data_IF_159789827392
#
_entry.id   IF_159789827392
#
_cell.length_a   1.000
_cell.length_b   1.000
_cell.length_c   1.000
_cell.angle_alpha   90.00
_cell.angle_beta   90.00
_cell.angle_gamma   90.00
#
_symmetry.space_group_name_H-M   'P 1'
#
loop_
_entity.id
_entity.type
_entity.pdbx_description
1 polymer ?
#
# COMPACT_ATOMS: atom_id res chain seq x y z
N UNK A 1 19.87 0.79 28.25
CA UNK A 1 20.91 0.71 26.92
C UNK A 1 21.27 -0.41 26.53
N UNK A 2 21.30 -0.94 25.16
CA UNK A 2 21.73 -2.05 24.59
C UNK A 2 22.78 -2.36 23.56
N UNK A 3 23.62 -3.13 23.90
CA UNK A 3 24.52 -3.40 23.55
C UNK A 3 24.25 -4.59 22.21
N UNK A 4 24.85 -4.18 20.84
CA UNK A 4 24.93 -5.63 19.87
C UNK A 4 26.06 -6.09 19.69
N UNK A 5 25.98 -7.06 19.71
CA UNK A 5 27.03 -8.05 19.24
C UNK A 5 27.12 -8.33 18.15
N UNK A 6 28.34 -8.38 17.22
CA UNK A 6 28.23 -9.75 16.10
C UNK A 6 28.53 -8.87 14.39
N UNK A 7 27.61 -9.15 13.78
CA UNK A 7 27.85 -8.88 12.44
C UNK A 7 26.87 -7.73 12.18
N UNK A 8 27.19 -6.39 12.43
CA UNK A 8 27.05 -5.24 12.35
C UNK A 8 27.04 -4.45 11.11
N UNK A 9 25.94 -4.44 9.57
CA UNK A 9 26.66 -4.19 8.41
C UNK A 9 26.08 -2.35 8.61
N UNK A 10 26.81 -1.47 8.46
CA UNK A 10 26.70 -0.17 8.80
C UNK A 10 25.77 0.54 7.33
N UNK A 11 25.98 -0.22 6.31
CA UNK A 11 25.77 0.62 4.70
C UNK A 11 25.71 2.18 4.60
N UNK A 12 26.83 2.11 5.51
CA UNK A 12 27.33 3.63 5.40
C UNK A 12 28.06 3.71 3.67
N UNK A 13 28.73 4.79 3.57
CA UNK A 13 29.61 4.75 2.16
C UNK A 13 30.83 4.28 1.65
N UNK A 14 31.13 3.30 2.79
CA UNK A 14 32.29 2.36 2.69
C UNK A 14 31.86 1.16 2.66
N UNK A 15 30.68 0.95 3.06
CA UNK A 15 29.79 -0.50 3.41
C UNK A 15 30.14 -1.45 4.47
N UNK A 16 30.89 -0.47 5.73
CA UNK A 16 31.84 -1.04 7.19
C UNK A 16 30.95 -2.70 7.65
N UNK A 17 31.48 -3.50 8.25
CA UNK A 17 31.14 -4.22 8.67
C UNK A 17 31.61 -3.97 10.34
N UNK A 18 30.73 -3.45 11.53
CA UNK A 18 31.31 -3.47 12.91
C UNK A 18 31.19 -4.35 13.51
N UNK A 19 31.28 -4.63 14.53
CA UNK A 19 31.46 -5.76 15.62
C UNK A 19 30.22 -5.40 16.76
N UNK A 20 30.42 -4.00 17.27
CA UNK A 20 29.48 -3.53 18.28
C UNK A 20 29.00 -2.15 17.92
N UNK A 21 27.39 -2.32 18.33
CA UNK A 21 26.28 -1.42 18.07
C UNK A 21 26.22 -0.81 19.60
N UNK A 22 26.06 0.14 20.31
CA UNK A 22 25.53 0.56 21.04
C UNK A 22 24.37 1.41 21.32
N UNK A 23 22.73 0.94 21.61
CA UNK A 23 22.00 2.04 21.86
C UNK A 23 21.51 2.59 22.95
N UNK A 24 20.98 3.76 22.96
CA UNK A 24 20.04 3.97 24.03
C UNK A 24 19.08 5.11 23.96
N UNK A 25 17.98 4.74 24.26
CA UNK A 25 16.72 5.46 24.41
C UNK A 25 16.30 5.42 22.55
N UNK A 26 16.88 4.96 21.63
CA UNK A 26 16.23 4.62 20.45
C UNK A 26 17.62 5.63 20.12
N UNK A 27 18.70 5.57 19.98
CA UNK A 27 19.80 6.49 19.62
C UNK A 27 21.28 5.48 19.63
N UNK A 28 21.57 5.42 18.37
CA UNK A 28 23.29 4.82 18.40
C UNK A 28 23.91 5.89 18.70
N UNK A 29 24.35 5.67 20.08
CA UNK A 29 25.73 5.51 20.74
C UNK A 29 26.92 5.47 20.24
N UNK A 30 27.28 4.62 19.78
CA UNK A 30 28.29 3.77 19.03
C UNK A 30 28.19 3.05 18.25
N UNK A 31 29.12 2.78 17.40
CA UNK A 31 28.92 2.08 15.88
C UNK A 31 30.29 1.43 15.39
N UNK A 32 31.20 0.47 16.15
CA UNK A 32 32.63 -0.34 15.83
C UNK A 32 33.01 -0.90 15.89
N UNK A 33 34.23 -1.28 15.98
CA UNK A 33 35.07 -2.90 16.12
C UNK A 33 35.62 -2.80 17.88
N UNK A 34 35.52 -2.06 18.09
CA UNK A 34 35.76 -2.00 19.34
C UNK A 34 35.06 -2.34 20.76
N UNK A 35 35.25 -2.68 21.80
CA UNK A 35 34.07 -2.50 22.89
C UNK A 35 33.94 -0.96 23.74
N UNK A 36 33.02 -0.57 23.31
CA UNK A 36 32.48 1.17 23.43
C UNK A 36 32.65 0.81 25.01
N UNK A 37 33.32 1.93 26.05
CA UNK A 37 33.30 2.26 27.14
C UNK A 37 32.20 2.41 28.08
N UNK A 38 31.76 2.39 28.83
CA UNK A 38 30.37 2.10 29.91
C UNK A 38 29.80 1.40 29.43
N UNK A 39 30.13 0.26 28.51
CA UNK A 39 28.39 -0.61 28.24
C UNK A 39 28.50 -1.63 29.47
N UNK A 40 28.93 -1.52 30.72
CA UNK A 40 29.36 -2.93 31.69
C UNK A 40 27.62 -2.56 31.92
N UNK A 41 26.68 -1.95 32.11
CA UNK A 41 25.02 -2.47 32.63
C UNK A 41 24.52 -2.27 31.20
N UNK A 42 25.26 -2.47 30.06
CA UNK A 42 24.03 -2.71 29.14
C UNK A 42 23.66 -4.07 28.91
N UNK A 43 22.60 -4.26 28.64
CA UNK A 43 21.71 -5.62 28.03
C UNK A 43 22.18 -5.90 26.80
N UNK A 44 22.87 -7.27 26.89
CA UNK A 44 23.86 -7.63 25.40
C UNK A 44 22.66 -8.41 24.88
N UNK A 45 23.43 -8.50 23.14
CA UNK A 45 22.11 -8.71 22.21
C UNK A 45 23.09 -9.28 20.82
N UNK A 46 23.37 -10.48 21.21
CA UNK A 46 24.07 -11.05 19.78
C UNK A 46 23.46 -11.18 18.80
N UNK A 47 23.74 -10.64 17.67
CA UNK A 47 23.49 -11.05 16.41
C UNK A 47 22.94 -12.63 15.86
N UNK A 48 24.40 -13.72 16.66
CA UNK A 48 24.54 -14.84 16.44
C UNK A 48 25.19 -15.27 15.07
N UNK A 49 24.69 -15.62 13.65
CA UNK A 49 24.69 -16.26 12.47
C UNK A 49 24.45 -15.09 11.79
N UNK A 50 23.23 -14.40 12.18
CA UNK A 50 22.35 -13.32 11.21
C UNK A 50 23.59 -12.07 11.35
N UNK A 51 22.70 -10.75 11.07
CA UNK A 51 23.50 -9.47 10.71
C UNK A 51 22.00 -8.28 11.60
N UNK A 52 22.76 -7.56 11.84
CA UNK A 52 22.42 -6.12 12.28
C UNK A 52 22.63 -5.06 11.23
N UNK A 53 21.21 -4.77 10.59
CA UNK A 53 20.87 -3.68 9.37
C UNK A 53 20.29 -2.83 9.84
N UNK A 54 20.53 -1.64 8.95
CA UNK A 54 19.59 -0.57 9.32
C UNK A 54 17.88 -1.22 8.75
N UNK A 55 16.99 -0.51 9.28
CA UNK A 55 15.83 -0.76 8.63
C UNK A 55 15.28 -0.60 7.35
N UNK A 56 14.56 -1.00 6.30
CA UNK A 56 13.89 -0.82 5.24
C UNK A 56 12.99 0.06 4.92
N UNK A 57 13.36 0.90 3.78
CA UNK A 57 12.72 2.21 3.49
C UNK A 57 11.76 1.61 2.01
N UNK A 58 10.30 1.62 2.71
CA UNK A 58 9.09 1.41 1.03
C UNK A 58 9.47 3.02 0.83
N UNK A 59 10.24 3.14 -0.36
CA UNK A 59 9.67 4.42 -0.99
C UNK A 59 8.73 4.88 -1.98
N UNK A 60 7.50 3.87 -1.90
CA UNK A 60 6.59 3.92 -2.46
C UNK A 60 5.21 2.67 -1.78
N UNK A 61 4.29 3.70 -1.41
CA UNK A 61 3.20 2.56 -0.59
C UNK A 61 1.80 3.13 -0.43
N UNK A 62 0.35 2.62 -1.38
CA UNK A 62 -0.22 3.14 -0.98
C UNK A 62 -0.67 3.03 0.35
N UNK A 63 -0.43 3.83 1.56
CA UNK A 63 -0.93 2.95 2.99
C UNK A 63 -2.07 3.51 3.77
N UNK A 64 -3.07 4.55 3.01
CA UNK A 64 -4.48 3.75 3.73
C UNK A 64 -5.02 2.86 2.58
N UNK A 65 -4.64 2.45 1.64
CA UNK A 65 -5.39 1.59 0.56
C UNK A 65 -4.95 -0.07 1.38
N UNK A 66 -3.72 0.10 1.83
CA UNK A 66 -2.88 -1.24 2.56
C UNK A 66 -3.52 -1.25 3.63
N UNK A 67 -3.74 -0.35 4.62
CA UNK A 67 -4.27 -0.78 5.99
C UNK A 67 -5.92 -1.41 5.86
N UNK A 68 -6.38 -0.64 4.85
CA UNK A 68 -8.03 -1.09 4.76
C UNK A 68 -7.77 -2.27 4.30
N UNK A 69 -7.21 -2.54 3.41
CA UNK A 69 -7.58 -4.10 2.90
C UNK A 69 -6.88 -4.99 3.59
N UNK A 70 -5.74 -4.93 4.12
CA UNK A 70 -4.64 -5.37 5.43
C UNK A 70 -5.66 -6.43 6.31
N UNK A 71 -6.32 -5.33 6.68
CA UNK A 71 -7.27 -5.25 8.04
C UNK A 71 -8.52 -6.22 7.85
N UNK A 72 -8.31 -6.93 6.64
CA UNK A 72 -9.64 -8.06 6.54
C UNK A 72 -8.50 -9.18 5.99
N UNK A 73 -9.06 -10.15 5.63
CA UNK A 73 -8.54 -11.79 5.85
C UNK A 73 -7.58 -11.92 4.47
N UNK A 74 -6.27 -12.10 5.07
CA UNK A 74 -5.30 -12.71 4.20
C UNK A 74 -5.88 -13.74 2.99
N UNK A 75 -5.63 -13.99 1.87
CA UNK A 75 -5.46 -15.02 1.11
C UNK A 75 -4.63 -15.56 0.37
N UNK A 76 -3.60 -14.23 0.52
CA UNK A 76 -2.49 -14.51 -0.54
C UNK A 76 -1.79 -15.59 -0.79
N UNK A 77 -1.87 -16.78 0.87
CA UNK A 77 -1.66 -18.44 0.11
C UNK A 77 -1.80 -19.22 0.10
N UNK A 78 -2.83 -18.79 0.12
CA UNK A 78 -4.22 -19.81 -0.92
C UNK A 78 -3.52 -20.45 -2.44
N UNK A 79 -4.26 -21.86 -2.52
CA UNK A 79 -3.47 -22.19 -3.34
C UNK A 79 -4.34 -22.99 -4.28
N UNK A 80 -5.89 -22.86 -4.22
CA UNK A 80 -6.91 -23.16 -4.86
C UNK A 80 -8.38 -22.31 -4.48
N UNK A 81 -9.14 -22.20 -5.03
CA UNK A 81 -11.13 -21.58 -4.91
C UNK A 81 -11.48 -21.60 -3.46
N UNK A 82 -11.75 -23.01 -3.70
CA UNK A 82 -11.84 -23.96 -2.66
C UNK A 82 -11.35 -22.98 -1.25
N UNK A 83 -9.83 -23.48 -1.16
CA UNK A 83 -8.85 -22.64 -0.19
C UNK A 83 -8.97 -21.57 0.61
N UNK A 84 -9.49 -20.52 -0.54
CA UNK A 84 -10.14 -19.15 -0.62
C UNK A 84 -11.63 -19.13 0.88
N UNK A 85 -12.24 -20.00 -0.16
CA UNK A 85 -13.87 -19.96 0.10
C UNK A 85 -13.59 -21.00 1.48
N UNK A 86 -12.92 -21.23 2.10
CA UNK A 86 -12.92 -22.56 3.40
C UNK A 86 -12.67 -20.98 4.12
N UNK A 87 -11.33 -20.19 3.61
CA UNK A 87 -10.63 -19.12 4.72
C UNK A 87 -11.82 -18.12 5.35
N UNK A 88 -12.76 -18.24 4.12
CA UNK A 88 -13.58 -17.23 4.00
C UNK A 88 -14.98 -17.52 4.89
N UNK A 89 -15.02 -18.70 4.49
CA UNK A 89 -16.17 -19.44 5.64
C UNK A 89 -15.80 -19.17 6.97
N UNK A 90 -14.47 -19.43 7.44
CA UNK A 90 -14.45 -19.22 8.97
C UNK A 90 -13.78 -18.33 9.22
N UNK A 91 -13.75 -17.35 8.70
CA UNK A 91 -13.30 -15.76 8.92
C UNK A 91 -15.08 -14.93 9.33
N UNK A 92 -16.45 -15.68 8.20
CA UNK A 92 -17.46 -15.09 8.73
C UNK A 92 -17.37 -15.12 9.88
N UNK A 93 -17.83 -16.75 10.26
CA UNK A 93 -17.87 -17.00 11.26
C UNK A 93 -17.58 -16.47 12.55
N UNK A 94 -16.45 -16.15 12.86
CA UNK A 94 -15.70 -15.44 13.18
C UNK A 94 -15.37 -13.78 13.86
N UNK A 95 -15.82 -13.14 12.72
CA UNK A 95 -15.96 -11.69 12.80
C UNK A 95 -17.38 -11.09 12.75
N UNK A 96 -17.42 -10.19 13.57
CA UNK A 96 -18.17 -9.14 14.22
C UNK A 96 -18.37 -7.82 13.29
N UNK A 97 -17.82 -7.77 12.17
CA UNK A 97 -17.52 -6.62 11.17
C UNK A 97 -18.94 -7.14 10.50
N UNK A 98 -19.64 -5.94 10.26
CA UNK A 98 -20.72 -5.66 9.10
C UNK A 98 -20.36 -6.22 7.81
N UNK A 99 -19.35 -5.27 7.28
CA UNK A 99 -18.23 -5.59 5.94
C UNK A 99 -17.09 -6.36 5.97
N UNK A 100 -17.25 -7.69 5.44
CA UNK A 100 -16.32 -8.78 5.07
C UNK A 100 -15.49 -8.09 4.04
N UNK A 101 -13.96 -7.84 4.18
CA UNK A 101 -12.91 -7.54 3.67
C UNK A 101 -11.61 -8.90 3.74
N UNK A 102 -11.73 -9.59 2.25
CA UNK A 102 -10.67 -10.56 1.37
C UNK A 102 -9.38 -9.45 1.01
N UNK A 103 -8.55 -10.25 1.13
CA UNK A 103 -7.33 -9.30 0.29
C UNK A 103 -6.26 -10.56 -0.47
N UNK A 104 -5.39 -10.30 -1.49
CA UNK A 104 -4.54 -11.23 -2.22
C UNK A 104 -5.49 -12.15 -2.87
N UNK A 105 -6.57 -12.02 -3.04
CA UNK A 105 -6.99 -13.73 -4.56
C UNK A 105 -5.81 -13.44 -5.56
N UNK A 106 -5.54 -14.28 -5.99
CA UNK A 106 -4.77 -14.34 -7.38
C UNK A 106 -5.23 -15.34 -8.56
N UNK A 107 -5.82 -15.12 -9.48
CA UNK A 107 -6.03 -16.33 -10.52
C UNK A 107 -4.72 -17.03 -11.07
N UNK A 108 -3.24 -16.49 -10.74
CA UNK A 108 -1.92 -17.42 -10.80
C UNK A 108 -1.47 -17.86 -9.68
N UNK A 109 -1.91 -17.43 -8.81
CA UNK A 109 -1.49 -18.88 -7.10
C UNK A 109 -2.60 -19.93 -7.16
N UNK A 110 -3.57 -19.80 -7.64
CA UNK A 110 -4.60 -20.76 -7.68
C UNK A 110 -4.95 -21.92 -8.43
N UNK A 111 -4.85 -22.99 -8.46
CA UNK A 111 -5.09 -24.36 -9.32
C UNK A 111 -5.91 -23.58 -10.50
N UNK A 112 -7.00 -23.29 -10.18
CA UNK A 112 -8.51 -23.19 -11.17
C UNK A 112 -8.02 -21.86 -12.13
N UNK A 113 -6.95 -21.47 -11.96
CA UNK A 113 -6.52 -20.22 -13.33
C UNK A 113 -7.94 -19.21 -13.10
N UNK A 114 -8.77 -19.17 -12.16
CA UNK A 114 -9.55 -17.82 -12.07
C UNK A 114 -10.23 -17.40 -10.68
N UNK A 115 -10.81 -15.72 -10.81
CA UNK A 115 -11.18 -15.70 -9.56
C UNK A 115 -12.14 -16.68 -9.29
N UNK A 116 -12.35 -16.83 -7.48
CA UNK A 116 -13.49 -16.84 -6.70
C UNK A 116 -14.74 -16.08 -7.73
N UNK A 117 -15.71 -16.68 -8.07
CA UNK A 117 -17.27 -16.25 -8.67
C UNK A 117 -18.33 -15.46 -7.76
N UNK A 118 -18.86 -14.23 -8.00
CA UNK A 118 -20.24 -13.77 -7.03
C UNK A 118 -20.63 -15.03 -5.91
N UNK A 119 -21.28 -15.89 -7.34
CA UNK A 119 -22.37 -17.00 -6.44
C UNK A 119 -21.65 -18.11 -5.65
N UNK A 120 -20.28 -18.11 -5.10
CA UNK A 120 -19.75 -18.72 -4.90
C UNK A 120 -19.35 -18.03 -3.10
N UNK A 121 -19.32 -16.67 -3.06
CA UNK A 121 -19.22 -15.68 -2.43
C UNK A 121 -20.45 -15.91 -1.72
N UNK A 122 -21.88 -15.96 -2.53
CA UNK A 122 -23.34 -15.75 -1.90
C UNK A 122 -23.09 -17.13 -1.26
N UNK A 123 -22.66 -18.65 -1.05
CA UNK A 123 -22.44 -19.63 -0.40
C UNK A 123 -21.99 -19.03 1.25
N UNK A 124 -20.80 -18.81 0.94
CA UNK A 124 -19.99 -18.08 2.57
C UNK A 124 -20.67 -17.28 3.25
N UNK A 125 -20.92 -15.77 2.40
CA UNK A 125 -21.37 -15.02 3.09
C UNK A 125 -22.66 -14.28 2.43
N UNK A 126 -24.48 -15.08 2.70
CA UNK A 126 -25.16 -14.64 2.26
C UNK A 126 -25.57 -13.26 2.73
N UNK A 127 -25.46 -13.18 4.16
CA UNK A 127 -26.44 -12.34 5.02
C UNK A 127 -25.49 -10.67 5.02
N UNK A 128 -24.36 -10.51 4.60
CA UNK A 128 -23.03 -9.68 4.83
C UNK A 128 -22.73 -8.73 3.41
N UNK A 129 -22.05 -8.22 3.41
CA UNK A 129 -21.22 -7.43 1.99
C UNK A 129 -20.06 -8.00 2.14
N UNK A 130 -19.72 -8.35 1.16
CA UNK A 130 -18.25 -9.08 0.66
C UNK A 130 -17.38 -8.39 -0.35
N UNK A 131 -16.29 -7.67 -0.15
CA UNK A 131 -15.11 -7.73 -1.22
C UNK A 131 -14.31 -8.05 -0.77
N UNK A 132 -13.48 -8.79 -1.60
CA UNK A 132 -12.39 -9.82 -2.21
C UNK A 132 -12.03 -9.42 -3.13
N UNK A 133 -10.37 -8.57 -2.23
CA UNK A 133 -9.54 -7.82 -3.33
C UNK A 133 -8.21 -8.62 -3.80
N UNK A 134 -8.26 -8.26 -5.06
CA UNK A 134 -6.91 -9.09 -6.30
C UNK A 134 -5.79 -8.75 -5.04
N UNK A 135 -4.40 -9.34 -5.46
CA UNK A 135 -3.11 -9.22 -4.68
C UNK A 135 -2.27 -8.35 -5.39
N UNK A 136 -3.05 -7.54 -6.36
CA UNK A 136 -2.29 -6.51 -6.96
C UNK A 136 -3.26 -5.34 -6.42
N UNK A 137 -4.15 -4.85 -6.01
CA UNK A 137 -5.23 -4.08 -5.32
C UNK A 137 -6.17 -3.25 -6.71
N UNK A 138 -5.89 -3.84 -8.11
CA UNK A 138 -6.71 -3.16 -8.85
C UNK A 138 -7.95 -4.10 -9.58
N UNK A 139 -8.63 -5.19 -9.04
CA UNK A 139 -10.00 -5.71 -9.22
C UNK A 139 -9.99 -6.69 -7.90
N UNK A 140 -11.41 -6.64 -7.77
CA UNK A 140 -12.46 -7.44 -7.16
C UNK A 140 -13.20 -8.31 -7.63
N UNK A 141 -13.46 -9.35 -6.51
CA UNK A 141 -15.23 -10.10 -6.89
C UNK A 141 -15.77 -9.47 -5.44
N UNK A 142 -17.29 -9.46 -5.96
CA UNK A 142 -18.00 -8.79 -4.71
C UNK A 142 -19.25 -9.99 -4.89
N UNK A 143 -19.94 -9.94 -3.35
CA UNK A 143 -21.22 -10.91 -3.36
C UNK A 143 -22.24 -10.35 -3.71
N UNK A 144 -23.33 -10.66 -4.20
CA UNK A 144 -24.76 -10.24 -4.29
C UNK A 144 -25.35 -9.44 -3.04
N UNK A 145 -25.15 -9.24 -1.93
CA UNK A 145 -25.16 -8.01 -1.00
C UNK A 145 -24.53 -7.00 -1.60
N UNK A 146 -23.03 -7.20 -1.65
CA UNK A 146 -22.81 -5.85 -1.67
C UNK A 146 -22.44 -5.20 -3.18
N UNK A 147 -23.62 -5.85 -3.97
CA UNK A 147 -23.15 -5.95 -5.32
C UNK A 147 -24.82 -4.84 -5.79
N UNK A 148 -25.51 -5.18 -4.53
CA UNK A 148 -26.93 -4.52 -4.43
C UNK A 148 -26.80 -3.38 -4.29
N UNK A 149 -26.19 -2.76 -3.16
CA UNK A 149 -25.46 -1.69 -2.68
C UNK A 149 -24.52 -0.68 -3.46
N UNK A 150 -24.35 -1.65 -4.49
CA UNK A 150 -23.31 0.05 -5.03
C UNK A 150 -23.57 -0.39 -6.84
N UNK A 151 -25.07 -1.17 -7.08
CA UNK A 151 -25.19 -1.38 -8.44
C UNK A 151 -25.16 0.12 -8.98
N UNK A 152 -26.07 0.85 -8.28
CA UNK A 152 -26.53 1.99 -9.08
C UNK A 152 -25.39 3.11 -9.54
N UNK A 153 -24.14 2.59 -8.80
CA UNK A 153 -22.69 3.86 -9.25
C UNK A 153 -21.67 3.14 -10.18
N UNK A 154 -21.50 1.09 -10.27
CA UNK A 154 -20.91 0.92 -11.18
C UNK A 154 -21.03 0.39 -12.44
N UNK A 155 -22.86 0.05 -12.50
CA UNK A 155 -23.26 -0.59 -13.85
C UNK A 155 -23.15 0.07 -14.94
N UNK A 156 -22.59 1.33 -15.19
CA UNK A 156 -22.52 1.73 -16.13
C UNK A 156 -21.17 2.34 -16.46
N UNK A 157 -20.06 1.79 -15.80
CA UNK A 157 -18.78 2.21 -15.77
C UNK A 157 -17.68 0.54 -16.36
N UNK A 158 -16.61 0.99 -16.91
CA UNK A 158 -15.51 0.21 -17.32
C UNK A 158 -14.95 -0.90 -16.25
N UNK A 159 -15.12 -2.13 -16.79
CA UNK A 159 -14.96 -3.14 -15.83
C UNK A 159 -15.74 -3.77 -14.82
N UNK A 160 -17.21 -3.08 -15.05
CA UNK A 160 -18.09 -4.24 -14.26
C UNK A 160 -18.68 -5.45 -15.05
N UNK A 161 -18.56 -6.71 -14.68
CA UNK A 161 -18.99 -8.00 -14.94
C UNK A 161 -19.85 -8.48 -13.61
N UNK A 162 -21.25 -8.51 -13.69
CA UNK A 162 -22.46 -9.01 -13.14
C UNK A 162 -22.69 -9.89 -12.37
N UNK A 163 -22.02 -11.03 -13.65
CA UNK A 163 -22.25 -12.37 -13.89
C UNK A 163 -21.63 -13.14 -12.66
N UNK A 164 -20.28 -12.60 -12.62
CA UNK A 164 -18.76 -13.20 -11.96
C UNK A 164 -19.12 -12.21 -10.70
N UNK A 165 -19.73 -11.08 -10.89
CA UNK A 165 -18.86 -10.02 -9.41
C UNK A 165 -17.89 -9.57 -9.57
N UNK A 166 -16.96 -9.86 -10.75
CA UNK A 166 -15.54 -9.24 -10.84
C UNK A 166 -16.20 -7.58 -11.37
N UNK A 167 -14.84 -6.62 -10.28
CA UNK A 167 -14.98 -5.53 -10.95
C UNK A 167 -13.20 -5.76 -11.51
N UNK A 168 -12.71 -4.56 -11.93
CA UNK A 168 -11.73 -3.87 -12.71
C UNK A 168 -12.13 -2.05 -13.16
N UNK A 169 -10.84 -1.25 -13.19
CA UNK A 169 -10.34 -0.10 -13.57
C UNK A 169 -11.64 0.29 -12.92
N UNK A 170 -12.17 1.33 -13.95
CA UNK A 170 -13.36 2.21 -13.29
C UNK A 170 -13.93 1.45 -11.97
N UNK A 171 -14.73 0.78 -12.86
CA UNK A 171 -15.74 -0.35 -11.51
C UNK A 171 -15.09 -0.54 -9.86
N UNK A 172 -13.72 -0.97 -10.33
CA UNK A 172 -13.22 -1.48 -8.64
C UNK A 172 -12.62 -0.13 -8.28
N UNK A 173 -12.36 1.13 -9.01
CA UNK A 173 -12.40 2.21 -8.17
C UNK A 173 -13.51 2.92 -6.89
N UNK A 174 -14.89 2.81 -8.09
CA UNK A 174 -16.03 3.26 -7.61
C UNK A 174 -16.48 2.53 -6.55
N UNK A 175 -15.90 0.69 -6.64
CA UNK A 175 -16.19 0.24 -5.25
C UNK A 175 -15.52 0.18 -3.96
N UNK A 176 -14.38 0.35 -4.81
CA UNK A 176 -13.06 0.84 -3.51
C UNK A 176 -13.50 2.66 -2.88
N UNK A 177 -13.67 3.27 -3.43
CA UNK A 177 -14.45 4.52 -2.76
C UNK A 177 -15.63 4.46 -1.69
N UNK A 178 -17.04 3.63 -2.55
CA UNK A 178 -17.24 2.97 -1.56
C UNK A 178 -17.34 2.62 -0.17
N UNK A 179 -16.10 0.94 0.06
CA UNK A 179 -15.76 0.73 0.76
C UNK A 179 -15.32 1.54 1.90
N UNK A 180 -14.35 2.60 1.36
CA UNK A 180 -13.59 3.59 2.46
C UNK A 180 -14.80 4.40 3.22
N UNK A 181 -15.30 5.07 2.02
CA UNK A 181 -16.26 5.96 2.79
C UNK A 181 -17.19 5.19 3.51
N UNK A 182 -17.53 3.90 3.90
CA UNK A 182 -18.57 3.12 5.06
C UNK A 182 -17.43 2.89 5.73
N UNK A 183 -16.33 2.95 5.98
CA UNK A 183 -15.60 3.11 7.36
C UNK A 183 -15.21 4.47 8.59
N UNK A 184 -16.15 3.97 9.49
CA UNK A 184 -15.83 5.28 10.52
C UNK A 184 -14.38 5.43 10.61
N UNK A 185 -13.59 6.58 11.25
CA UNK A 185 -12.81 7.43 11.03
C UNK A 185 -12.12 6.19 12.57
N UNK A 186 -12.90 6.11 13.44
CA UNK A 186 -11.95 4.91 14.33
C UNK A 186 -11.25 3.50 13.99
N UNK A 187 -12.32 3.11 12.73
CA UNK A 187 -11.88 1.89 12.40
C UNK A 187 -10.31 1.98 11.28
N UNK A 188 -10.60 2.87 10.58
CA UNK A 188 -9.74 3.59 9.76
C UNK A 188 -8.02 3.74 10.62
N UNK A 189 -8.60 4.42 11.90
CA UNK A 189 -7.29 4.57 12.91
C UNK A 189 -6.79 3.41 13.37
N UNK A 190 -7.56 2.53 13.32
CA UNK A 190 -7.16 0.97 14.07
C UNK A 190 -6.87 0.15 12.81
N UNK A 191 -7.20 0.46 11.88
CA UNK A 191 -6.70 -0.47 10.92
C UNK A 191 -4.91 0.43 10.15
N UNK A 192 -4.97 1.67 10.01
CA UNK A 192 -3.25 2.06 10.18
C UNK A 192 -2.53 1.84 11.49
N UNK A 193 -2.86 1.76 12.57
CA UNK A 193 -2.30 1.29 13.86
C UNK A 193 -1.59 0.01 13.09
N UNK A 194 -2.53 -1.19 12.98
CA UNK A 194 -2.38 -2.64 12.89
C UNK A 194 -1.08 -2.42 11.67
N UNK A 195 -1.57 -1.89 10.43
CA UNK A 195 -0.66 -1.79 9.38
C UNK A 195 0.96 -1.31 9.63
N UNK A 196 0.94 -0.04 10.57
CA UNK A 196 2.51 0.27 10.75
C UNK A 196 3.01 -0.41 11.94
N UNK A 197 1.80 -1.59 12.55
CA UNK A 197 3.17 -2.46 13.53
C UNK A 197 3.35 -3.63 12.57
N UNK A 198 2.84 -4.28 11.99
CA UNK A 198 2.97 -5.33 10.91
C UNK A 198 4.35 -5.15 10.02
N UNK A 199 3.94 -3.58 9.45
CA UNK A 199 5.18 -3.00 8.41
C UNK A 199 6.70 -2.83 9.66
N UNK A 200 6.59 -2.37 10.66
CA UNK A 200 7.34 -2.53 11.58
C UNK A 200 8.28 -3.62 12.06
N UNK A 201 7.51 -4.74 12.05
CA UNK A 201 7.57 -6.34 12.95
C UNK A 201 8.25 -6.99 11.26
N UNK A 202 7.98 -6.37 9.99
CA UNK A 202 8.57 -6.62 8.80
C UNK A 202 10.06 -6.45 8.81
N UNK A 203 10.53 -5.15 9.76
CA UNK A 203 11.68 -4.64 9.24
C UNK A 203 12.01 -3.23 8.44
N UNK A 204 10.57 -2.72 8.12
CA UNK A 204 10.50 -1.78 7.65
C UNK A 204 10.21 -0.37 8.71
N UNK A 205 11.38 0.62 8.39
CA UNK A 205 11.59 2.10 9.32
C UNK A 205 11.21 2.88 8.58
N UNK A 206 10.46 3.18 7.94
CA UNK A 206 9.98 4.06 6.88
C UNK A 206 9.25 4.16 5.94
N UNK A 207 8.09 4.15 5.27
CA UNK A 207 7.35 4.10 4.20
C UNK A 207 7.13 6.07 3.61
N UNK A 208 7.07 6.03 2.58
CA UNK A 208 7.03 7.40 1.89
C UNK A 208 5.20 6.61 1.00
N UNK A 209 4.27 7.45 1.66
CA UNK A 209 3.12 7.34 1.36
C UNK A 209 2.13 8.06 0.51
N UNK A 210 1.67 7.88 -0.65
CA UNK A 210 1.05 8.16 -1.73
C UNK A 210 -0.64 8.19 -1.09
N UNK A 211 -1.08 9.66 -0.76
CA UNK A 211 -1.91 9.62 -0.52
C UNK A 211 -3.32 10.97 -1.07
N UNK A 212 -4.48 10.51 -1.20
CA UNK A 212 -5.81 11.97 -1.22
C UNK A 212 -6.29 11.34 -2.42
N UNK A 213 -6.21 10.13 -2.41
CA UNK A 213 -7.33 9.62 -3.62
C UNK A 213 -8.57 8.38 -2.46
N UNK A 214 -9.62 8.47 -3.55
CA UNK A 214 -9.91 7.30 -2.53
C UNK A 214 -10.58 7.34 -0.84
N UNK A 215 -10.64 8.67 -0.36
CA UNK A 215 -10.91 8.36 0.96
C UNK A 215 -11.66 10.28 0.53
N UNK A 216 -12.67 10.64 1.34
CA UNK A 216 -13.81 11.35 1.16
C UNK A 216 -12.85 12.88 2.02
N UNK A 217 -12.49 13.48 1.19
CA UNK A 217 -12.18 15.31 1.60
C UNK A 217 -10.64 14.72 1.94
N UNK A 218 -9.74 14.12 1.38
CA UNK A 218 -8.44 13.56 1.47
C UNK A 218 -8.39 13.18 3.05
N UNK A 219 -9.12 12.19 3.61
CA UNK A 219 -9.49 12.30 5.27
C UNK A 219 -7.75 11.34 5.51
N UNK A 220 -7.44 10.72 4.43
CA UNK A 220 -6.53 9.37 4.66
C UNK A 220 -4.79 10.20 4.80
N UNK A 221 -4.64 11.93 3.92
CA UNK A 221 -3.65 12.45 4.12
C UNK A 221 -3.65 13.12 5.45
N UNK A 222 -5.13 13.40 5.86
CA UNK A 222 -4.91 14.29 7.40
C UNK A 222 -4.37 13.24 8.52
N UNK A 223 -4.97 11.79 8.23
CA UNK A 223 -5.09 10.59 8.98
C UNK A 223 -2.81 10.74 9.46
N UNK A 224 -2.55 10.63 8.36
CA UNK A 224 -1.68 10.13 8.07
C UNK A 224 -0.12 11.17 8.30
N UNK A 225 -0.94 12.19 8.48
CA UNK A 225 0.08 13.20 8.85
C UNK A 225 -0.24 13.27 10.27
N UNK A 226 -1.18 13.00 11.00
CA UNK A 226 -1.14 12.21 12.22
C UNK A 226 -0.55 11.01 12.70
N UNK A 227 -0.52 10.47 12.04
CA UNK A 227 -0.01 9.22 12.46
C UNK A 227 1.56 9.63 12.41
N UNK A 228 1.97 10.69 11.17
CA UNK A 228 3.69 10.74 11.04
C UNK A 228 4.51 11.50 12.34
N UNK A 229 3.44 12.23 13.07
CA UNK A 229 3.85 12.55 14.53
C UNK A 229 3.61 12.00 15.67
N UNK A 230 2.65 10.89 15.26
CA UNK A 230 2.86 10.52 16.79
C UNK A 230 3.13 8.88 16.94
N UNK A 231 3.59 8.30 16.00
CA UNK A 231 4.48 6.93 15.89
C UNK A 231 5.22 6.69 16.93
N UNK A 232 5.22 5.78 17.65
CA UNK A 232 5.98 5.40 18.92
C UNK A 232 6.50 3.58 18.95
N UNK A 233 6.42 3.13 17.71
CA UNK A 233 7.33 1.66 17.14
C UNK A 233 8.58 2.23 16.68
N UNK A 234 8.74 3.92 16.77
CA UNK A 234 10.25 3.73 15.59
C UNK A 234 10.05 4.33 14.22
N UNK A 235 8.93 3.89 13.93
CA UNK A 235 8.28 4.05 12.39
C UNK A 235 8.61 5.56 11.86
N UNK A 236 8.85 5.40 10.46
CA UNK A 236 8.90 6.77 10.13
C UNK A 236 7.93 7.13 8.78
N UNK A 237 7.07 8.42 8.71
CA UNK A 237 6.42 8.61 7.49
C UNK A 237 6.46 9.27 6.92
N UNK A 238 6.75 9.40 5.38
CA UNK A 238 6.38 10.69 4.48
C UNK A 238 5.56 11.20 3.81
N UNK A 239 4.48 11.85 3.73
CA UNK A 239 3.47 11.63 3.14
C UNK A 239 3.77 12.25 1.71
N UNK A 240 3.14 11.95 0.80
CA UNK A 240 2.95 12.63 -0.60
C UNK A 240 1.76 12.98 -1.12
N UNK A 241 1.04 14.23 -1.23
CA UNK A 241 -0.50 14.16 -1.88
C UNK A 241 -0.23 13.88 -3.46
N UNK A 242 -1.46 12.73 -3.44
CA UNK A 242 -1.70 12.54 -4.79
C UNK A 242 -2.43 13.70 -5.67
N UNK A 243 -1.97 14.93 -6.12
CA UNK A 243 -2.76 16.21 -7.44
C UNK A 243 -1.67 16.68 -7.46
N UNK A 244 -2.17 17.24 -8.61
CA UNK A 244 -1.28 18.31 -9.59
C UNK A 244 -1.91 19.87 -9.25
N UNK A 245 -3.07 19.77 -8.06
CA UNK A 245 -2.81 21.27 -7.28
C UNK A 245 -1.65 21.64 -6.62
N UNK A 246 -0.59 22.27 -6.62
CA UNK A 246 0.06 22.54 -5.37
C UNK A 246 -0.60 23.31 -4.28
N UNK A 247 -1.21 24.24 -4.56
CA UNK A 247 -1.89 25.14 -3.58
C UNK A 247 -2.85 23.97 -2.45
N UNK A 248 -2.98 22.54 -2.87
CA UNK A 248 -3.91 21.90 -2.22
C UNK A 248 -3.14 20.89 -0.99
N UNK A 249 -1.72 21.16 -1.46
CA UNK A 249 -0.43 20.41 -0.70
C UNK A 249 0.00 21.62 0.12
N UNK A 250 0.08 22.51 -0.15
CA UNK A 250 0.76 24.15 0.58
C UNK A 250 -0.25 24.16 1.53
N UNK A 251 -1.61 24.44 1.50
CA UNK A 251 -2.71 24.81 2.12
C UNK A 251 -2.55 23.62 3.56
N UNK A 252 -2.30 22.66 3.03
CA UNK A 252 -2.47 21.63 3.98
C UNK A 252 -0.54 21.48 4.78
N UNK A 253 0.34 22.32 4.25
CA UNK A 253 1.47 21.99 4.74
C UNK A 253 2.64 21.35 4.75
N UNK A 254 2.18 20.70 3.62
CA UNK A 254 2.84 19.13 2.89
C UNK A 254 3.93 19.62 2.43
N UNK A 255 5.45 18.90 2.93
CA UNK A 255 6.34 19.40 2.13
C UNK A 255 6.99 18.37 0.48
N UNK A 256 5.65 17.66 0.32
CA UNK A 256 5.58 16.92 -0.96
C UNK A 256 4.11 17.03 -1.75
N UNK A 257 4.58 16.45 -2.86
CA UNK A 257 3.33 16.39 -3.75
C UNK A 257 3.41 15.33 -5.14
N UNK A 258 2.66 14.47 -5.22
CA UNK A 258 2.72 13.93 -6.54
C UNK A 258 2.66 12.12 -5.95
N UNK A 259 2.93 11.06 -6.59
CA UNK A 259 2.59 9.92 -6.84
C UNK A 259 2.29 9.01 -7.58
N UNK A 260 1.22 8.60 -7.67
CA UNK A 260 0.00 7.61 -8.19
C UNK A 260 -1.33 8.78 -8.57
N UNK A 261 -1.80 7.65 -9.68
CA UNK A 261 -3.75 8.42 -9.99
C UNK A 261 -3.46 9.76 -10.67
N UNK A 262 -3.82 10.98 -10.21
CA UNK A 262 -3.26 12.56 -10.90
C UNK A 262 -2.56 12.71 -11.01
N UNK A 263 -1.48 11.78 -10.91
CA UNK A 263 0.18 12.28 -10.84
C UNK A 263 1.26 10.90 -11.19
N UNK A 264 0.01 10.11 -12.29
CA UNK A 264 0.59 8.81 -12.44
C UNK A 264 0.59 9.28 -14.14
N UNK A 265 1.98 9.26 -14.66
CA UNK A 265 2.36 9.87 -16.06
C UNK A 265 1.36 8.66 -17.13
N UNK A 266 1.35 7.61 -17.29
CA UNK A 266 0.95 6.55 -17.45
C UNK A 266 -0.04 5.44 -17.08
N UNK A 267 -0.22 4.14 -17.56
CA UNK A 267 -1.17 3.30 -16.88
C UNK A 267 -0.44 2.32 -16.39
N UNK A 268 -0.66 1.06 -16.68
CA UNK A 268 -0.15 0.05 -15.83
C UNK A 268 -0.05 -1.16 -16.92
N UNK A 269 0.87 -2.41 -16.41
CA UNK A 269 1.16 -3.22 -17.18
C UNK A 269 0.05 -4.55 -17.38
N UNK A 270 -1.22 -4.40 -16.31
CA UNK A 270 -1.68 -5.35 -15.86
C UNK A 270 -3.26 -4.86 -16.92
N UNK A 271 -3.44 -4.03 -16.98
CA UNK A 271 -4.08 -3.42 -17.88
C UNK A 271 -3.80 -2.82 -19.30
N UNK A 272 -2.59 -3.39 -20.01
CA UNK A 272 -1.61 -3.28 -21.24
C UNK A 272 -2.05 -1.53 -21.33
N UNK A 273 -1.84 -0.56 -20.35
CA UNK A 273 -2.20 1.04 -21.08
C UNK A 273 -0.88 1.72 -20.14
N UNK A 274 0.41 0.96 -19.41
CA UNK A 274 1.89 1.47 -19.78
C UNK A 274 1.99 2.27 -21.03
N UNK A 275 2.72 2.69 -20.87
CA UNK A 275 3.08 3.66 -22.46
C UNK A 275 4.39 2.79 -22.69
N UNK A 276 4.33 2.31 -23.59
CA UNK A 276 5.88 1.40 -24.59
C UNK A 276 6.09 2.33 -25.58
N UNK A 277 7.70 2.16 -25.60
CA UNK A 277 7.58 2.00 -26.85
C UNK A 277 7.47 1.25 -28.18
N UNK A 278 7.32 -0.15 -28.26
CA UNK A 278 7.06 -1.22 -28.77
C UNK A 278 5.54 -1.60 -28.83
N UNK A 279 4.59 -1.81 -29.07
CA UNK A 279 3.49 -2.61 -28.82
C UNK A 279 3.43 -3.55 -28.01
N UNK A 280 2.59 -4.03 -27.11
CA UNK A 280 2.10 -5.11 -26.27
C UNK A 280 2.35 -6.44 -26.74
N UNK A 281 2.21 -7.75 -27.19
CA UNK A 281 2.25 -8.69 -27.84
C UNK A 281 0.70 -9.09 -27.96
N UNK A 282 0.86 -9.34 -29.42
CA UNK A 282 -0.32 -9.81 -29.85
C UNK A 282 -1.07 -8.32 -30.59
N UNK A 283 -0.79 -7.03 -30.26
CA UNK A 283 -1.40 -5.90 -30.27
C UNK A 283 -0.94 -5.19 -31.34
N UNK A 284 -1.36 -3.93 -31.82
CA UNK A 284 -0.77 -2.71 -31.85
C UNK A 284 -0.66 -1.94 -30.86
N UNK A 285 -1.44 -1.73 -29.92
CA UNK A 285 -1.49 -0.79 -28.80
C UNK A 285 -0.01 -0.43 -28.31
N UNK A 286 0.16 0.51 -28.30
CA UNK A 286 1.45 0.55 -26.91
C UNK A 286 1.50 1.62 -26.16
N UNK A 287 0.10 1.63 -24.99
CA UNK A 287 -0.43 2.34 -23.52
C UNK A 287 -0.76 3.77 -24.17
N UNK A 288 -1.18 4.04 -22.77
CA UNK A 288 -1.61 6.10 -23.22
C UNK A 288 -0.35 6.19 -22.05
N UNK A 289 -0.30 7.59 -22.74
CA UNK A 289 0.43 8.45 -21.79
C UNK A 289 -0.59 9.90 -21.63
N UNK A 290 -0.57 10.21 -19.95
CA UNK A 290 -1.58 11.10 -19.35
C UNK A 290 -1.56 12.18 -19.96
N UNK A 291 -0.46 12.99 -19.71
CA UNK A 291 0.11 14.25 -19.86
C UNK A 291 0.95 14.41 -21.34
N UNK A 292 0.76 15.87 -21.48
CA UNK A 292 1.83 16.10 -22.49
C UNK A 292 3.39 16.32 -21.87
N UNK A 293 4.34 16.47 -22.20
CA UNK A 293 5.73 16.91 -21.71
C UNK A 293 5.37 18.43 -21.08
N UNK A 294 4.60 19.35 -21.59
CA UNK A 294 4.63 20.80 -20.98
C UNK A 294 3.79 20.76 -20.08
N UNK A 295 2.75 20.02 -19.99
CA UNK A 295 2.24 19.97 -18.43
C UNK A 295 2.39 19.53 -17.90
N UNK A 296 3.49 18.03 -17.67
CA UNK A 296 4.50 18.06 -16.62
C UNK A 296 5.26 18.82 -16.06
N UNK A 297 6.14 19.36 -17.38
CA UNK A 297 7.09 20.40 -17.14
C UNK A 297 6.30 21.19 -15.81
N UNK A 298 5.04 21.90 -16.42
CA UNK A 298 4.60 23.19 -15.75
C UNK A 298 4.13 22.59 -14.58
N UNK A 299 3.79 21.40 -14.05
CA UNK A 299 3.59 20.80 -12.53
C UNK A 299 4.74 20.83 -12.23
N UNK A 300 5.78 20.50 -12.75
CA UNK A 300 7.22 20.23 -11.98
C UNK A 300 7.68 21.71 -11.42
N UNK A 301 7.89 22.58 -12.81
CA UNK A 301 8.00 24.42 -12.19
C UNK A 301 7.39 24.30 -11.20
N UNK A 302 5.98 24.35 -10.93
CA UNK A 302 5.27 24.82 -10.23
C UNK A 302 5.52 24.62 -8.98
N UNK A 303 5.31 22.82 -8.76
CA UNK A 303 5.77 22.39 -7.46
C UNK A 303 7.27 22.92 -6.83
N UNK A 304 8.31 22.55 -7.70
CA UNK A 304 9.54 23.04 -7.07
C UNK A 304 9.83 24.76 -6.68
N UNK A 305 8.95 25.54 -7.17
CA UNK A 305 8.78 26.93 -6.74
C UNK A 305 8.36 26.86 -5.80
N UNK A 306 7.07 26.25 -4.93
CA UNK A 306 6.62 26.24 -4.01
C UNK A 306 7.53 25.26 -2.72
N UNK A 307 8.35 24.96 -3.06
CA UNK A 307 9.69 24.24 -2.48
C UNK A 307 8.74 22.50 -2.54
N UNK A 308 8.50 21.72 -2.95
CA UNK A 308 7.79 20.84 -2.67
C UNK A 308 8.69 19.78 -3.54
N UNK A 309 9.27 18.78 -2.50
CA UNK A 309 9.39 17.66 -3.64
C UNK A 309 8.13 16.66 -4.47
N UNK A 310 8.96 16.32 -5.53
CA UNK A 310 7.71 15.94 -6.35
C UNK A 310 8.04 14.24 -6.51
N UNK A 311 7.04 13.45 -6.59
CA UNK A 311 7.40 12.31 -7.07
C UNK A 311 5.71 11.95 -8.35
N UNK A 312 6.47 11.27 -9.06
CA UNK A 312 5.51 10.60 -9.94
C UNK A 312 5.62 9.26 -10.65
N UNK A 313 4.38 8.56 -10.60
CA UNK A 313 4.36 7.17 -11.12
C UNK A 313 4.43 7.45 -12.85
N UNK A 314 5.67 6.27 -13.09
CA UNK A 314 5.90 6.26 -14.37
C UNK A 314 6.28 4.30 -14.45
N UNK A 315 5.29 3.65 -15.60
CA UNK A 315 5.60 2.15 -15.86
C UNK A 315 6.15 1.60 -17.21
N UNK A 316 5.77 2.42 -18.16
CA UNK A 316 6.13 2.00 -19.45
C UNK A 316 7.66 2.94 -19.68
N UNK A 317 8.23 2.10 -20.39
CA UNK A 317 9.30 2.81 -20.99
C UNK A 317 9.69 3.82 -21.62
N UNK A 318 8.22 4.60 -22.03
CA UNK A 318 8.27 5.73 -23.25
C UNK A 318 8.50 7.09 -22.42
N UNK A 319 8.20 6.18 -20.72
CA UNK A 319 8.21 7.85 -20.26
C UNK A 319 10.00 8.21 -19.52
N UNK A 320 10.78 7.72 -20.12
CA UNK A 320 12.11 8.14 -19.59
C UNK A 320 13.04 8.64 -20.59
#
# INVERSE_FOLDING_TARGET
MRLYEGNILTCDKENRIAHYLLEDQGKILYCGDELPAGCVAAERVSTGEGALIPPFVDSHIHFASYATFHAGLNVMNARSNEEILQMLREHVKKTKEKLVIGFGASPYSVSDGHLVRRVQLDEVCPDKPLFLVKYDGHACVVNTVLLNEVRGKVQHLRGFHEDTGEMNQEAFFAVSDYITASLSTVQLVAHMQKALDDLAARGIGMIHTVSGVGFARDLDVDLERFFARGITNGMQMRVFMQTLDVNKAVKRKLPRIGGCFETALDGCFGSMDAALLSPYENTSDCGVLYYSDEKVTEFCKAANRAGLQIEMHAIGDKEF
#
